data_IF_024116420106
#
_entry.id   IF_024116420106
#
_cell.length_a   1.000
_cell.length_b   1.000
_cell.length_c   1.000
_cell.angle_alpha   90.00
_cell.angle_beta   90.00
_cell.angle_gamma   90.00
#
_symmetry.space_group_name_H-M   'P 1'
#
loop_
_entity.id
_entity.type
_entity.pdbx_description
1 polymer ?
#
# COMPACT_ATOMS: atom_id res chain seq x y z
N UNK A 1 -7.80 2.37 17.33
CA UNK A 1 -6.63 2.18 16.24
C UNK A 1 -6.18 1.07 16.03
N UNK A 2 -6.09 0.79 14.62
CA UNK A 2 -5.52 -0.15 14.13
C UNK A 2 -4.06 0.06 14.08
N UNK A 3 -3.08 -1.36 14.16
CA UNK A 3 -1.76 -1.20 13.91
C UNK A 3 -1.56 -0.86 12.76
N UNK A 4 -0.27 -0.21 12.17
CA UNK A 4 0.17 -0.24 10.74
C UNK A 4 1.51 -0.88 10.42
N UNK A 5 1.34 -1.60 9.40
CA UNK A 5 3.31 -1.72 8.87
C UNK A 5 3.22 -1.24 7.69
N UNK A 6 4.41 -0.14 7.06
CA UNK A 6 4.43 0.12 6.10
C UNK A 6 5.93 -1.12 5.46
N UNK A 7 5.34 -1.50 4.51
CA UNK A 7 5.96 -2.44 3.78
C UNK A 7 7.01 -1.55 2.24
N UNK A 8 8.04 -1.71 2.95
CA UNK A 8 8.88 -1.06 1.32
C UNK A 8 10.07 -2.09 0.85
N UNK A 9 11.09 -1.39 0.39
CA UNK A 9 12.00 -2.47 -0.20
C UNK A 9 13.58 -1.79 -0.56
N UNK A 10 14.53 -2.55 -0.70
CA UNK A 10 15.63 -1.54 -1.15
C UNK A 10 15.25 -1.21 -2.41
N UNK A 11 14.94 -2.10 -3.45
CA UNK A 11 14.60 -1.85 -4.69
C UNK A 11 12.48 -1.84 -5.07
N UNK A 12 12.50 -2.14 -6.59
CA UNK A 12 11.32 -2.62 -7.74
C UNK A 12 11.68 -4.11 -7.28
N UNK A 13 10.71 -4.88 -7.62
CA UNK A 13 11.00 -6.36 -8.04
C UNK A 13 11.50 -7.17 -7.41
N UNK A 14 11.99 -6.78 -5.63
CA UNK A 14 12.39 -7.16 -4.24
C UNK A 14 11.77 -8.30 -3.68
N UNK A 15 10.31 -8.36 -4.16
CA UNK A 15 8.99 -9.68 -3.56
C UNK A 15 8.09 -8.91 -2.39
N UNK A 16 8.12 -7.28 -2.55
CA UNK A 16 6.69 -6.45 -1.61
C UNK A 16 5.65 -7.33 -1.77
N UNK A 17 5.32 -7.59 -2.68
CA UNK A 17 3.81 -7.79 -2.97
C UNK A 17 3.27 -9.12 -2.15
N UNK A 18 4.75 -10.30 -2.40
CA UNK A 18 4.65 -11.46 -2.32
C UNK A 18 4.89 -11.22 -0.60
N UNK A 19 5.46 -10.54 -0.25
CA UNK A 19 6.02 -10.65 1.07
C UNK A 19 4.35 -10.07 1.80
N UNK A 20 3.98 -9.01 1.58
CA UNK A 20 2.68 -8.37 1.66
C UNK A 20 1.77 -9.35 1.82
N UNK A 21 1.45 -10.90 1.21
CA UNK A 21 0.62 -11.60 0.93
C UNK A 21 0.91 -12.97 2.58
N UNK A 22 2.36 -12.62 2.18
CA UNK A 22 2.81 -13.99 3.69
C UNK A 22 2.85 -13.48 4.88
N UNK A 23 2.86 -11.77 4.94
CA UNK A 23 2.22 -11.34 6.03
C UNK A 23 0.89 -11.08 6.89
N UNK A 24 -0.05 -11.23 5.42
CA UNK A 24 -1.28 -11.48 5.65
C UNK A 24 -1.94 -12.67 6.23
N UNK A 25 -1.60 -13.41 5.64
CA UNK A 25 -1.73 -15.10 5.77
C UNK A 25 -1.24 -15.35 7.36
N UNK A 26 0.11 -15.18 7.50
CA UNK A 26 0.66 -15.16 8.75
C UNK A 26 -0.65 -14.11 10.21
N UNK A 27 -0.92 -13.36 10.14
CA UNK A 27 -1.39 -12.54 10.96
C UNK A 27 -2.81 -13.26 11.08
N UNK A 28 -3.51 -13.31 9.92
CA UNK A 28 -5.02 -14.02 9.62
C UNK A 28 -5.10 -15.31 10.74
N UNK A 29 -4.30 -16.04 10.64
CA UNK A 29 -3.49 -17.23 11.30
C UNK A 29 -3.66 -17.18 12.77
N UNK A 30 -3.16 -15.66 13.11
CA UNK A 30 -3.15 -15.13 14.90
C UNK A 30 -4.68 -14.59 15.17
N UNK A 31 -5.31 -14.74 13.99
CA UNK A 31 -6.72 -14.50 14.37
C UNK A 31 -6.77 -12.96 14.48
N UNK A 32 -6.09 -12.00 13.42
CA UNK A 32 -6.22 -10.84 13.49
C UNK A 32 -7.01 -10.47 12.32
N UNK A 33 -8.14 -9.03 12.27
CA UNK A 33 -8.70 -8.86 10.88
C UNK A 33 -7.51 -8.26 10.42
N UNK A 34 -6.92 -8.74 8.93
CA UNK A 34 -6.12 -7.81 8.08
C UNK A 34 -6.82 -6.84 6.84
N UNK A 35 -5.99 -5.54 7.17
CA UNK A 35 -6.24 -4.89 6.03
C UNK A 35 -5.08 -4.37 4.88
N UNK A 36 -5.53 -4.13 3.74
CA UNK A 36 -4.36 -3.95 3.11
C UNK A 36 -4.44 -2.58 2.44
N UNK A 37 -3.36 -1.25 2.11
CA UNK A 37 -3.58 -0.36 1.47
C UNK A 37 -2.41 0.13 0.48
N UNK A 38 -2.46 0.00 -0.73
CA UNK A 38 -1.15 0.57 -1.87
C UNK A 38 -1.66 1.84 -2.34
N UNK A 39 -0.90 3.44 -1.45
CA UNK A 39 -1.28 4.49 -1.40
C UNK A 39 -1.17 4.82 -3.04
N UNK A 40 -0.08 4.15 -3.65
CA UNK A 40 0.34 4.62 -4.97
C UNK A 40 0.82 3.59 -6.08
N UNK A 41 0.31 3.46 -6.70
CA UNK A 41 0.57 2.11 -7.74
C UNK A 41 0.79 2.81 -9.38
N UNK A 42 2.40 2.19 -10.10
CA UNK A 42 2.47 3.24 -11.03
C UNK A 42 2.53 2.21 -12.37
N UNK A 43 2.02 2.59 -13.47
CA UNK A 43 2.43 1.12 -14.66
C UNK A 43 1.15 1.01 -14.88
N UNK A 44 0.15 1.88 -14.28
CA UNK A 44 -1.25 0.97 -14.33
C UNK A 44 -2.30 1.64 -15.99
N UNK A 45 -2.29 0.12 -16.82
CA UNK A 45 -2.91 0.84 -17.96
C UNK A 45 -4.55 0.10 -17.87
N UNK A 46 -5.31 0.35 -16.88
CA UNK A 46 -6.41 -0.34 -16.87
C UNK A 46 -6.71 -0.32 -15.01
N UNK A 47 -6.72 -2.08 -14.86
CA UNK A 47 -6.46 -2.02 -13.40
C UNK A 47 -5.61 -2.21 -12.61
N UNK A 48 -5.09 -1.78 -11.45
CA UNK A 48 -3.96 -1.89 -10.72
C UNK A 48 -3.48 -3.35 -10.37
N UNK A 49 -2.80 -3.80 -10.97
CA UNK A 49 -2.23 -5.42 -11.12
C UNK A 49 -1.80 -5.76 -9.62
N UNK A 50 -0.96 -5.02 -8.66
CA UNK A 50 -0.89 -5.46 -7.37
C UNK A 50 -1.57 -4.88 -6.43
N UNK A 51 -2.41 -3.80 -6.70
CA UNK A 51 -3.35 -3.71 -5.32
C UNK A 51 -4.40 -4.75 -6.09
N UNK A 52 -4.85 -5.16 -6.73
CA UNK A 52 -5.96 -5.93 -7.35
C UNK A 52 -5.98 -7.62 -6.76
N UNK A 53 -4.18 -8.08 -6.45
CA UNK A 53 -3.66 -8.76 -6.46
C UNK A 53 -4.33 -9.09 -5.11
N UNK A 54 -3.20 -7.71 -4.47
CA UNK A 54 -3.87 -7.38 -2.63
C UNK A 54 -5.17 -7.67 -2.13
N UNK A 55 -6.05 -6.82 -2.83
CA UNK A 55 -7.35 -7.16 -2.27
C UNK A 55 -8.28 -8.20 -2.31
N UNK A 56 -7.87 -9.05 -3.81
CA UNK A 56 -8.63 -9.80 -3.89
C UNK A 56 -7.98 -11.11 -2.55
N UNK A 57 -6.39 -11.32 -2.20
CA UNK A 57 -6.12 -11.57 -1.27
C UNK A 57 -6.82 -11.51 0.08
N UNK A 58 -6.85 -10.42 0.53
CA UNK A 58 -7.05 -9.96 1.56
C UNK A 58 -8.48 -9.78 1.71
N UNK A 59 -9.76 -9.78 0.88
CA UNK A 59 -10.52 -10.71 1.02
C UNK A 59 -11.38 -11.59 0.98
N UNK A 60 -10.30 -12.31 0.81
CA UNK A 60 -10.02 -13.85 1.13
C UNK A 60 -10.14 -14.27 2.24
N UNK A 61 -9.48 -13.36 3.21
CA UNK A 61 -8.80 -14.10 4.77
C UNK A 61 -9.45 -13.12 5.73
N UNK A 62 -10.01 -11.79 4.81
CA UNK A 62 -11.09 -11.38 5.86
C UNK A 62 -12.38 -10.65 5.31
N UNK A 63 -13.68 -11.55 5.29
CA UNK A 63 -14.86 -11.41 4.68
C UNK A 63 -15.28 -9.74 4.50
N UNK A 64 -15.19 -8.67 6.05
CA UNK A 64 -15.67 -7.76 6.02
C UNK A 64 -14.73 -6.98 4.62
N UNK A 65 -13.82 -6.96 4.42
CA UNK A 65 -13.05 -6.08 3.42
C UNK A 65 -13.69 -6.26 1.71
N UNK A 66 -15.23 -7.22 1.87
CA UNK A 66 -16.13 -7.23 0.61
C UNK A 66 -16.51 -5.82 0.23
N UNK A 67 -16.93 -5.15 1.30
CA UNK A 67 -17.51 -3.73 1.21
C UNK A 67 -16.04 -2.63 0.22
N UNK A 68 -15.05 -3.30 0.53
CA UNK A 68 -14.04 -2.50 0.16
C UNK A 68 -13.97 -2.44 -1.98
N UNK A 69 -13.45 -1.33 -2.39
CA UNK A 69 -13.52 -1.68 -3.76
C UNK A 69 -11.99 -0.95 -4.58
N UNK A 70 -11.32 -1.60 -4.97
CA UNK A 70 -10.19 -1.23 -5.91
C UNK A 70 -9.74 0.24 -5.79
N UNK A 71 -10.61 1.20 -6.07
CA UNK A 71 -10.09 2.66 -5.13
C UNK A 71 -10.21 2.93 -3.44
N UNK A 72 -10.62 2.08 -2.99
CA UNK A 72 -10.58 2.38 -1.48
C UNK A 72 -9.48 1.88 -0.68
N UNK A 73 -8.76 0.82 -1.90
CA UNK A 73 -7.05 0.78 -1.23
C UNK A 73 -5.47 1.10 -2.23
N UNK A 74 -6.14 1.69 -3.03
CA UNK A 74 -5.19 2.08 -4.46
C UNK A 74 -5.69 3.38 -4.79
N UNK A 75 -5.08 4.47 -4.05
CA UNK A 75 -5.57 5.85 -4.18
C UNK A 75 -5.39 6.45 -5.26
N UNK A 76 -3.84 6.18 -5.52
CA UNK A 76 -3.73 6.84 -6.99
C UNK A 76 -2.80 5.74 -7.79
N UNK A 77 -3.52 5.57 -8.95
CA UNK A 77 -3.22 4.91 -9.94
C UNK A 77 -2.44 6.19 -11.18
N UNK A 78 -1.54 5.22 -11.78
CA UNK A 78 -0.41 6.30 -12.61
C UNK A 78 0.18 5.53 -14.26
N UNK A 79 0.22 5.86 -15.05
CA UNK A 79 0.09 4.76 -16.06
C UNK A 79 1.05 4.93 -16.86
N UNK A 80 1.83 5.93 -16.11
CA UNK A 80 3.73 5.52 -16.86
C UNK A 80 4.78 4.46 -15.62
N UNK A 81 5.31 3.35 -15.83
CA UNK A 81 5.97 2.64 -15.32
C UNK A 81 7.15 3.21 -15.19
N UNK A 82 6.87 4.23 -14.04
CA UNK A 82 8.39 4.78 -13.25
C UNK A 82 8.08 5.78 -12.24
N UNK A 83 9.29 5.82 -11.67
CA UNK A 83 9.12 6.58 -10.27
C UNK A 83 7.44 6.70 -10.09
N UNK A 84 6.77 7.33 -8.95
CA UNK A 84 5.56 7.91 -8.45
C UNK A 84 5.57 9.50 -9.12
N UNK A 85 6.96 10.23 -8.55
CA UNK A 85 7.49 11.58 -9.08
C UNK A 85 7.55 11.77 -11.00
N UNK A 86 7.94 10.90 -11.61
CA UNK A 86 8.16 11.27 -12.97
C UNK A 86 6.65 10.72 -13.73
N UNK A 87 5.88 9.51 -13.21
CA UNK A 87 4.48 9.14 -13.08
C UNK A 87 3.34 10.27 -13.10
N UNK A 88 3.75 10.93 -12.57
CA UNK A 88 2.79 11.93 -11.88
C UNK A 88 3.39 13.35 -12.41
N UNK A 89 4.19 13.47 -13.25
CA UNK A 89 4.99 14.81 -13.84
C UNK A 89 5.41 15.89 -12.53
N UNK A 90 5.83 15.52 -11.21
CA UNK A 90 6.46 16.15 -10.72
C UNK A 90 5.31 16.68 -9.62
N UNK A 91 3.85 16.29 -9.98
CA UNK A 91 2.74 17.04 -9.42
C UNK A 91 2.81 16.68 -7.93
N UNK A 92 2.60 17.74 -6.72
CA UNK A 92 2.08 17.56 -5.40
C UNK A 92 0.93 16.19 -5.80
N UNK A 93 0.82 15.29 -4.42
CA UNK A 93 0.17 13.92 -4.27
C UNK A 93 -1.01 14.96 -3.03
N UNK A 94 -1.98 15.01 -3.19
CA UNK A 94 -3.10 15.07 -1.79
C UNK A 94 -2.56 14.06 -0.66
N UNK A 95 -2.39 14.00 0.04
CA UNK A 95 -2.52 13.28 1.32
C UNK A 95 -3.59 13.19 2.01
N UNK A 96 -4.57 13.75 1.60
CA UNK A 96 -6.36 13.41 1.97
C UNK A 96 -6.72 12.26 1.35
N UNK A 97 -6.30 11.97 0.66
CA UNK A 97 -6.24 11.14 -0.39
C UNK A 97 -6.36 9.56 0.58
N UNK A 98 -4.75 9.56 1.16
CA UNK A 98 -4.55 8.33 1.73
C UNK A 98 -5.14 8.55 2.94
N UNK A 99 -5.36 9.71 3.52
CA UNK A 99 -5.75 9.76 4.96
C UNK A 99 -7.50 9.11 4.92
N UNK A 100 -8.37 9.57 4.44
CA UNK A 100 -9.59 8.86 4.16
C UNK A 100 -9.56 7.31 4.02
N UNK A 101 -8.69 7.39 2.62
CA UNK A 101 -8.59 5.32 1.84
C UNK A 101 -8.43 4.75 3.24
N UNK A 102 -7.39 4.95 4.65
CA UNK A 102 -6.94 4.93 5.91
C UNK A 102 -7.99 4.40 6.66
N UNK A 103 -8.38 5.66 6.79
CA UNK A 103 -9.72 5.48 7.96
C UNK A 103 -10.96 4.53 7.55
N UNK A 104 -11.41 4.19 6.23
CA UNK A 104 -12.13 3.20 5.78
C UNK A 104 -11.88 1.82 5.42
N UNK A 105 -10.35 2.02 5.53
CA UNK A 105 -9.73 0.40 6.09
C UNK A 105 -10.02 -0.18 7.10
N UNK A 106 -9.34 0.61 8.10
CA UNK A 106 -8.94 0.76 9.50
C UNK A 106 -10.51 0.21 10.36
N UNK A 107 -11.45 0.79 9.75
CA UNK A 107 -12.99 0.46 10.34
C UNK A 107 -13.14 -0.83 10.25
N UNK A 108 -12.66 -1.80 9.45
CA UNK A 108 -12.67 -2.77 9.27
C UNK A 108 -11.57 -4.28 9.53
N UNK A 109 -10.71 -3.87 10.15
CA UNK A 109 -9.60 -4.40 10.48
C UNK A 109 -8.80 -4.20 11.37
N UNK A 110 -7.88 -4.45 12.72
CA UNK A 110 -7.19 -4.70 13.75
C UNK A 110 -6.08 -4.50 13.33
N UNK A 111 -5.09 -4.74 11.96
CA UNK A 111 -4.18 -4.57 10.99
C UNK A 111 -3.86 -4.18 9.61
N UNK A 112 -3.46 -3.07 9.79
CA UNK A 112 -3.12 -2.64 8.20
C UNK A 112 -1.40 -2.63 7.59
N UNK A 113 -1.51 -3.42 6.44
CA UNK A 113 -0.31 -3.67 5.59
C UNK A 113 -0.68 -2.51 4.69
N UNK A 114 0.59 -1.43 4.83
CA UNK A 114 0.94 -0.35 3.67
C UNK A 114 1.99 -0.60 3.09
N UNK A 115 1.44 -0.89 1.40
CA UNK A 115 2.93 -1.06 0.60
C UNK A 115 3.21 0.13 -0.40
N UNK A 116 4.32 0.01 -0.09
CA UNK A 116 4.77 1.15 -1.06
C UNK A 116 5.13 1.34 -2.02
N UNK A 117 5.25 2.24 -2.67
CA UNK A 117 5.61 2.21 -4.48
C UNK A 117 7.09 2.21 -4.44
N UNK A 118 7.80 0.97 -5.19
CA UNK A 118 9.16 1.10 -5.66
C UNK A 118 10.55 0.78 -4.09
N UNK A 119 11.64 1.72 -3.82
CA UNK A 119 12.25 1.55 -3.07
C UNK A 119 12.04 2.61 -1.84
N UNK A 120 12.88 2.47 -0.45
CA UNK A 120 12.82 4.07 0.08
C UNK A 120 13.30 5.18 -0.66
N UNK A 121 14.12 5.33 -1.33
CA UNK A 121 14.45 6.70 -1.86
C UNK A 121 13.87 7.20 -3.28
N UNK A 122 12.82 6.28 -3.53
CA UNK A 122 11.82 6.84 -4.99
C UNK A 122 11.33 7.94 -4.56
N UNK A 123 11.25 9.04 -5.39
CA UNK A 123 10.95 10.51 -5.06
C UNK A 123 9.50 9.91 -5.82
N UNK A 124 8.18 10.49 -4.53
CA UNK A 124 7.47 10.86 -4.74
C UNK A 124 6.50 12.33 -5.30
N UNK A 125 6.99 13.42 -5.38
CA UNK A 125 6.51 14.08 -5.64
C UNK A 125 8.05 15.54 -5.22
N UNK A 126 7.54 16.87 -5.14
CA UNK A 126 8.48 17.90 -4.80
C UNK A 126 9.39 17.96 -3.19
N UNK A 127 8.17 17.44 -2.67
CA UNK A 127 8.26 17.45 -1.18
C UNK A 127 8.44 16.11 -0.89
N UNK A 128 8.38 14.91 -1.06
CA UNK A 128 8.41 13.56 -0.07
C UNK A 128 8.66 12.64 -1.24
N UNK A 129 9.95 11.87 -0.20
CA UNK A 129 10.22 10.80 -0.49
C UNK A 129 9.75 9.05 -0.40
N UNK A 130 9.76 8.35 -0.46
CA UNK A 130 8.67 6.55 -0.18
C UNK A 130 9.43 6.31 1.31
N UNK A 131 10.56 7.08 1.83
CA UNK A 131 10.75 6.98 2.98
C UNK A 131 10.08 7.67 4.33
N UNK A 132 9.54 8.92 3.71
CA UNK A 132 8.76 9.63 4.86
C UNK A 132 7.38 8.98 5.02
N UNK A 133 6.54 7.83 3.79
CA UNK A 133 5.61 8.02 4.27
C UNK A 133 5.62 6.51 5.70
N UNK A 134 6.34 5.90 6.09
CA UNK A 134 6.08 5.17 7.35
C UNK A 134 5.64 6.05 8.56
N UNK A 135 6.57 7.45 8.21
CA UNK A 135 6.30 8.40 9.81
C UNK A 135 5.19 9.15 9.43
N UNK A 136 4.81 9.62 7.75
CA UNK A 136 3.45 10.09 8.23
C UNK A 136 2.41 8.85 8.52
N UNK A 137 2.28 7.84 8.01
CA UNK A 137 1.26 6.83 8.49
C UNK A 137 1.56 6.49 9.81
N UNK A 138 2.19 6.96 10.83
CA UNK A 138 2.46 6.64 12.04
C UNK A 138 2.67 4.88 11.88
N UNK A 139 3.13 4.25 10.92
CA UNK A 139 3.52 2.98 10.57
C UNK A 139 4.84 2.02 10.85
N UNK A 140 4.72 1.12 11.98
CA UNK A 140 5.82 0.09 11.57
C UNK A 140 6.55 0.11 10.30
N UNK A 141 7.97 0.26 10.15
CA UNK A 141 8.77 -0.06 9.22
C UNK A 141 8.78 -1.65 9.20
N UNK A 142 8.63 -2.43 7.92
CA UNK A 142 9.46 -3.32 7.04
C UNK A 142 9.93 -3.19 6.07
N UNK A 143 11.08 -3.43 5.97
CA UNK A 143 12.17 -3.24 4.68
C UNK A 143 12.73 -5.11 4.66
N UNK A 144 11.74 -4.96 3.20
CA UNK A 144 12.42 -5.96 2.43
C UNK A 144 13.31 -6.24 1.94
N UNK A 145 14.42 -7.20 1.69
CA UNK A 145 15.95 -7.05 1.30
C UNK A 145 16.26 -8.72 0.63
N UNK A 146 16.69 -8.91 -0.15
CA UNK A 146 17.43 -10.02 -0.76
C UNK A 146 18.78 -10.73 0.24
#
# INVERSE_FOLDING_TARGET
MSKRIFITATNTDIGKTYTTIQLMEAFTKMGLRVGVYKPIETGVNGLPADGSLLLKHAQSLNPELKALRINDIVSLSLPLPAAPYVANKGKKIDLALFDRALEKIESLCDIVLIEGAGGLMVPVDHEHMMIDFPRYFNALTLLVTH
#
